data_IF_678362237477
#
_entry.id   IF_678362237477
#
_cell.length_a   1.000
_cell.length_b   1.000
_cell.length_c   1.000
_cell.angle_alpha   90.00
_cell.angle_beta   90.00
_cell.angle_gamma   90.00
#
_symmetry.space_group_name_H-M   'P 1'
#
loop_
_entity.id
_entity.type
_entity.pdbx_description
1 polymer ?
#
# COMPACT_ATOMS: atom_id res chain seq x y z
N UNK A 1 -3.45 0.14 4.27
CA UNK A 1 -2.84 0.90 4.71
C UNK A 1 -4.34 2.20 4.03
N UNK A 2 -4.13 3.82 4.58
CA UNK A 2 -4.78 4.33 3.62
C UNK A 2 -4.62 5.10 3.09
N UNK A 3 -4.62 5.65 1.98
CA UNK A 3 -4.15 6.74 0.89
C UNK A 3 -5.00 8.04 0.38
N UNK A 4 -4.19 8.73 -0.08
CA UNK A 4 -4.98 9.98 -0.70
C UNK A 4 -3.66 10.69 -1.69
N UNK A 5 -5.02 10.77 -2.94
CA UNK A 5 -3.75 11.54 -3.85
C UNK A 5 -2.97 12.86 -3.15
N UNK A 6 -1.68 12.84 -3.87
CA UNK A 6 -1.04 14.51 -3.65
C UNK A 6 -1.01 15.40 -4.12
N UNK A 7 -2.15 15.96 -3.59
CA UNK A 7 -3.10 16.99 -4.56
C UNK A 7 -2.48 18.65 -3.80
N UNK A 8 -1.80 18.80 -4.23
CA UNK A 8 -0.74 20.25 -3.36
C UNK A 8 -2.18 21.42 -3.04
N UNK A 9 -2.76 21.49 -4.03
CA UNK A 9 -3.42 22.29 -4.29
C UNK A 9 -5.28 21.67 -3.46
N UNK A 10 -5.27 20.70 -3.31
CA UNK A 10 -6.51 20.33 -2.69
C UNK A 10 -7.33 21.07 -1.29
N UNK A 11 -8.34 21.16 -1.80
CA UNK A 11 -9.57 22.39 -0.22
C UNK A 11 -9.38 21.14 0.65
N UNK A 12 -9.38 20.25 0.09
CA UNK A 12 -9.94 18.93 1.18
C UNK A 12 -9.18 17.56 0.51
N UNK A 13 -8.78 16.55 1.73
CA UNK A 13 -8.07 15.70 0.82
C UNK A 13 -8.79 14.36 1.59
N UNK A 14 -9.39 13.25 0.64
CA UNK A 14 -10.20 11.88 0.90
C UNK A 14 -9.21 11.08 1.15
N UNK A 15 -9.34 10.40 2.32
CA UNK A 15 -8.54 8.94 2.45
C UNK A 15 -9.23 7.97 2.54
N UNK A 16 -8.75 6.78 1.43
CA UNK A 16 -9.38 5.88 1.01
C UNK A 16 -8.53 4.50 1.60
N UNK A 17 -9.16 3.49 2.11
CA UNK A 17 -8.73 2.41 2.56
C UNK A 17 -8.29 1.37 0.96
N UNK A 18 -6.65 0.76 1.40
CA UNK A 18 -5.76 0.17 0.21
C UNK A 18 -4.84 -0.91 0.90
N UNK A 19 -4.28 -1.64 0.14
CA UNK A 19 -3.13 -2.84 0.10
C UNK A 19 -1.91 -2.18 -0.78
N UNK A 20 -1.36 -2.25 0.37
CA UNK A 20 0.47 -2.43 -0.23
C UNK A 20 1.09 -3.47 -0.28
N UNK A 21 1.29 -3.94 -1.92
CA UNK A 21 1.97 -4.68 -2.02
C UNK A 21 3.47 -4.31 -2.51
N UNK A 22 4.62 -5.46 -1.69
CA UNK A 22 5.76 -5.68 -1.80
C UNK A 22 5.95 -6.55 -3.12
N UNK A 23 6.58 -6.49 -3.94
CA UNK A 23 7.31 -7.20 -4.89
C UNK A 23 8.80 -7.56 -4.93
N UNK A 24 9.27 -8.05 -4.50
CA UNK A 24 10.66 -8.57 -3.72
C UNK A 24 11.15 -8.33 -4.90
N UNK A 25 10.78 -9.69 -6.02
CA UNK A 25 11.61 -9.96 -7.53
C UNK A 25 11.41 -8.49 -8.25
N UNK A 26 11.09 -7.98 -8.27
CA UNK A 26 11.24 -6.56 -9.19
C UNK A 26 11.57 -5.16 -8.63
N UNK A 27 11.47 -5.22 -7.17
CA UNK A 27 12.34 -4.16 -6.16
C UNK A 27 11.22 -2.59 -6.72
N UNK A 28 9.88 -3.54 -6.46
CA UNK A 28 9.31 -2.78 -6.74
C UNK A 28 7.31 -2.66 -5.32
N UNK A 29 7.08 -1.02 -5.44
CA UNK A 29 5.92 -1.46 -4.26
C UNK A 29 4.60 -0.72 -4.87
N UNK A 30 3.35 -1.48 -4.70
CA UNK A 30 2.58 -1.39 -5.55
C UNK A 30 0.91 -1.09 -4.84
N UNK A 31 0.93 0.27 -4.96
CA UNK A 31 -0.21 0.89 -3.48
C UNK A 31 -1.65 0.11 -4.73
N UNK A 32 -2.69 -0.50 -4.31
CA UNK A 32 -4.16 -1.44 -4.48
C UNK A 32 -5.14 -0.51 -3.87
N UNK A 33 -6.25 -0.53 -4.53
CA UNK A 33 -7.67 -0.09 -4.30
C UNK A 33 -7.94 -1.21 -2.95
N UNK A 34 -9.18 -1.00 -2.76
CA UNK A 34 -9.93 -2.28 -1.71
C UNK A 34 -10.16 -3.16 -2.51
N UNK A 35 -10.80 -3.17 -4.48
CA UNK A 35 -11.07 -4.18 -4.94
C UNK A 35 -9.47 -4.49 -5.98
N UNK A 36 -8.41 -4.36 -5.32
CA UNK A 36 -6.94 -4.87 -5.66
C UNK A 36 -6.38 -4.40 -6.67
N UNK A 37 -7.01 -3.42 -7.24
CA UNK A 37 -6.88 -2.50 -8.83
C UNK A 37 -5.74 -1.38 -8.38
N UNK A 38 -4.83 -2.07 -9.37
CA UNK A 38 -3.38 -0.72 -9.00
C UNK A 38 -3.66 0.81 -9.05
N UNK A 39 -3.05 1.35 -7.78
CA UNK A 39 -3.93 3.14 -8.14
C UNK A 39 -2.17 3.77 -8.55
N UNK A 40 -1.11 3.01 -7.67
CA UNK A 40 0.02 3.74 -7.97
C UNK A 40 1.06 2.56 -7.66
N UNK A 41 2.25 2.75 -8.34
CA UNK A 41 3.60 2.41 -8.07
C UNK A 41 5.09 2.80 -8.49
N UNK A 42 6.00 2.35 -7.73
CA UNK A 42 7.22 3.31 -8.16
C UNK A 42 7.76 1.91 -7.24
N UNK A 43 9.31 1.77 -7.68
CA UNK A 43 10.79 1.13 -7.73
C UNK A 43 11.02 1.76 -5.88
N UNK A 44 11.45 0.70 -5.66
CA UNK A 44 12.12 0.86 -4.14
C UNK A 44 13.26 1.60 -3.96
N UNK A 45 13.99 2.13 -3.18
CA UNK A 45 15.09 2.93 -3.08
C UNK A 45 16.11 2.06 -2.42
N UNK A 46 17.33 2.13 -2.54
CA UNK A 46 18.45 1.73 -1.90
C UNK A 46 18.00 1.63 -0.37
N UNK A 47 18.35 0.54 0.45
CA UNK A 47 18.57 0.95 2.20
C UNK A 47 16.72 1.92 2.46
N UNK A 48 16.12 1.19 1.47
CA UNK A 48 14.32 1.54 1.95
C UNK A 48 13.67 0.57 3.09
N UNK A 49 13.49 1.53 3.99
CA UNK A 49 12.22 0.89 4.89
C UNK A 49 11.08 1.25 4.88
N UNK A 50 10.44 -0.18 5.27
CA UNK A 50 8.87 0.61 5.51
C UNK A 50 8.30 0.03 7.04
N UNK A 51 7.93 0.73 7.56
CA UNK A 51 7.45 0.92 8.90
C UNK A 51 5.94 0.77 8.71
N UNK A 52 5.87 0.51 10.36
CA UNK A 52 4.19 0.87 10.72
C UNK A 52 4.15 1.94 11.18
N UNK A 53 3.45 2.74 10.58
CA UNK A 53 2.91 4.15 11.71
C UNK A 53 3.70 5.26 9.79
N UNK A 54 4.44 4.77 9.23
CA UNK A 54 5.10 5.22 7.89
C UNK A 54 4.26 5.78 7.22
N UNK A 55 4.76 6.65 6.34
CA UNK A 55 3.76 7.47 5.27
C UNK A 55 5.19 6.82 4.20
N UNK A 56 4.54 6.41 3.15
CA UNK A 56 4.83 5.84 1.85
C UNK A 56 4.85 7.11 0.96
N UNK A 57 5.41 8.12 0.00
CA UNK A 57 5.54 8.74 -1.24
C UNK A 57 5.09 7.36 -2.41
N UNK A 58 4.53 7.99 -2.97
CA UNK A 58 3.94 7.02 -4.70
C UNK A 58 4.42 8.48 -5.49
N UNK A 59 4.35 8.62 -6.71
CA UNK A 59 4.82 9.84 -8.13
C UNK A 59 3.26 10.60 -7.90
N UNK A 60 1.94 9.92 -7.59
CA UNK A 60 0.51 10.57 -7.33
C UNK A 60 -0.27 10.23 -6.53
N UNK A 61 0.08 9.57 -5.18
CA UNK A 61 -0.46 9.73 -4.07
C UNK A 61 0.73 9.66 -2.68
N UNK A 62 -0.28 9.26 -1.40
CA UNK A 62 1.11 8.76 -0.62
C UNK A 62 0.03 7.86 0.29
N UNK A 63 0.47 7.14 0.85
CA UNK A 63 -0.03 6.19 1.85
C UNK A 63 0.63 6.24 3.07
N UNK A 64 -0.67 6.04 4.15
CA UNK A 64 0.11 6.22 5.74
C UNK A 64 -0.22 4.35 6.03
N UNK A 65 0.66 4.08 6.48
CA UNK A 65 1.33 2.15 6.81
C UNK A 65 0.80 2.57 8.15
N UNK A 66 -0.23 1.47 8.39
CA UNK A 66 -1.32 1.33 9.55
C UNK A 66 -1.12 0.25 10.74
N UNK A 67 -0.86 -1.24 9.96
CA UNK A 67 -0.43 -2.37 10.32
C UNK A 67 0.27 -3.20 9.34
N UNK A 68 0.54 -4.71 9.88
CA UNK A 68 1.30 -5.77 8.73
C UNK A 68 -0.18 -6.52 9.10
N UNK A 69 -0.57 -7.44 7.94
CA UNK A 69 -1.20 -8.66 7.34
C UNK A 69 -0.64 -9.69 7.23
N UNK A 70 -0.50 -10.77 8.11
CA UNK A 70 0.44 -11.71 7.89
C UNK A 70 -0.18 -12.47 6.87
N UNK A 71 1.03 -12.35 5.66
CA UNK A 71 0.67 -13.67 4.45
C UNK A 71 -0.21 -15.08 5.03
N UNK A 72 0.10 -15.31 5.71
CA UNK A 72 -1.05 -16.60 6.62
C UNK A 72 -2.13 -16.63 6.71
N UNK A 73 -3.01 -15.29 6.31
CA UNK A 73 -4.68 -15.15 6.69
C UNK A 73 -5.05 -15.31 5.26
N UNK A 74 -4.03 -15.33 4.68
CA UNK A 74 -5.39 -14.98 3.06
C UNK A 74 -5.44 -16.35 2.37
N UNK A 75 -4.81 -17.55 3.12
CA UNK A 75 -5.07 -18.76 2.61
C UNK A 75 -5.76 -19.88 3.64
N UNK A 76 -6.21 -19.61 4.71
CA UNK A 76 -7.18 -19.70 5.78
C UNK A 76 -8.34 -19.64 5.44
N UNK A 77 -8.68 -20.14 4.04
CA UNK A 77 -10.45 -20.32 3.35
C UNK A 77 -10.38 -22.08 2.00
N UNK A 78 -10.02 -22.65 2.59
CA UNK A 78 -9.99 -24.06 2.75
C UNK A 78 -9.44 -25.27 3.82
N UNK A 79 -10.57 -25.60 4.53
CA UNK A 79 -10.82 -27.08 4.98
C UNK A 79 -11.93 -26.87 5.91
N UNK A 80 -13.03 -27.61 5.76
CA UNK A 80 -13.60 -28.56 6.34
C UNK A 80 -13.30 -29.93 6.36
N UNK A 81 -13.87 -30.59 7.39
CA UNK A 81 -14.50 -31.58 7.54
C UNK A 81 -15.90 -31.64 8.43
#
# INVERSE_FOLDING_TARGET
VTYAADLVTARRISLDDGVVWLRHEALRIVLLDEHGRTVDTRFLREGESIEIGGILSFPCHFARVHDRIPVATAMAGSSAP
#
